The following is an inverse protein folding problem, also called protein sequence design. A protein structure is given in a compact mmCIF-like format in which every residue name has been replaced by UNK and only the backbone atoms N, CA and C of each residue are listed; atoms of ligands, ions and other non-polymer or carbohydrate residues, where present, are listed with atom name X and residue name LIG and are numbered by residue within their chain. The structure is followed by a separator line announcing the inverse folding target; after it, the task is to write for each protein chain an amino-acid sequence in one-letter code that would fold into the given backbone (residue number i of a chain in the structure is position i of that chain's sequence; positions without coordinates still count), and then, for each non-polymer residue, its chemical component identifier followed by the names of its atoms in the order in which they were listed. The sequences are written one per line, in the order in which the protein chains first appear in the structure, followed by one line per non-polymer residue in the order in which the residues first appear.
data_IF_301873140454
#
_entry.id   IF_301873140454
#
_cell.length_a   1.000
_cell.length_b   1.000
_cell.length_c   1.000
_cell.angle_alpha   90.00
_cell.angle_beta   90.00
_cell.angle_gamma   90.00
#
_symmetry.space_group_name_H-M   'P 1'
#
loop_
_entity.id
_entity.type
_entity.pdbx_description
1 polymer ?
#
# COMPACT_ATOMS: atom_id res chain seq x y z
N UNK A 1 12.50 1.47 -0.76
CA UNK A 1 11.17 2.64 -0.71
C UNK A 1 10.76 2.92 -2.28
N UNK A 2 9.56 3.34 -1.92
CA UNK A 2 8.81 4.03 -2.88
C UNK A 2 9.38 5.36 -3.52
N UNK A 3 8.97 5.63 -4.19
CA UNK A 3 9.58 6.82 -5.19
C UNK A 3 8.38 7.70 -5.75
N UNK A 4 7.04 6.97 -5.89
CA UNK A 4 6.29 7.90 -6.78
C UNK A 4 4.79 6.37 -6.65
N UNK A 5 3.84 6.63 -7.27
CA UNK A 5 2.15 6.20 -7.50
C UNK A 5 1.46 7.31 -8.43
N UNK A 6 0.63 7.08 -9.51
CA UNK A 6 -0.19 7.18 -10.29
C UNK A 6 -0.89 6.30 -10.22
N UNK A 7 -2.41 6.34 -10.01
CA UNK A 7 -3.72 5.57 -10.24
C UNK A 7 -4.91 6.42 -10.65
N UNK A 8 -5.18 6.11 -12.09
CA UNK A 8 -6.19 6.70 -12.87
C UNK A 8 -6.99 5.69 -13.63
N UNK A 9 -7.83 6.17 -14.51
CA UNK A 9 -8.89 4.97 -15.00
C UNK A 9 -8.54 4.81 -16.57
N UNK A 10 -7.43 4.77 -16.35
CA UNK A 10 -6.35 4.74 -18.06
C UNK A 10 -5.25 3.47 -17.33
N UNK A 11 -4.28 3.58 -15.82
CA UNK A 11 -3.28 2.55 -15.78
C UNK A 11 -3.01 3.17 -14.34
N UNK A 12 -2.62 1.96 -13.53
CA UNK A 12 -2.21 2.03 -11.73
C UNK A 12 0.04 1.85 -12.59
N UNK A 13 0.52 3.39 -11.87
CA UNK A 13 1.63 2.94 -11.80
C UNK A 13 2.59 3.23 -10.42
N UNK A 14 3.29 2.31 -10.00
CA UNK A 14 4.08 2.46 -9.12
C UNK A 14 5.44 2.31 -8.86
N UNK A 15 6.54 3.35 -8.35
CA UNK A 15 7.32 3.41 -8.31
C UNK A 15 8.09 3.23 -7.15
N UNK A 16 9.85 2.43 -7.39
CA UNK A 16 10.40 1.87 -6.36
C UNK A 16 11.55 1.76 -6.34
N UNK A 17 12.84 2.20 -5.20
CA UNK A 17 14.25 2.25 -5.06
C UNK A 17 14.03 0.21 -5.73
N UNK A 18 15.15 0.30 -6.83
CA UNK A 18 15.91 -1.01 -7.09
C UNK A 18 17.16 -1.24 -8.24
N UNK A 19 17.84 -1.45 -7.46
CA UNK A 19 19.16 -1.72 -8.22
C UNK A 19 19.49 -2.01 -9.74
N UNK A 20 18.84 -3.00 -10.22
CA UNK A 20 18.28 -3.35 -11.26
C UNK A 20 16.60 -3.41 -11.94
N UNK A 21 16.47 -3.59 -13.36
CA UNK A 21 15.47 -3.77 -13.42
C UNK A 21 14.65 -5.16 -13.38
N UNK A 22 13.91 -5.65 -12.95
CA UNK A 22 13.33 -7.12 -12.70
C UNK A 22 13.50 -7.38 -13.86
N UNK A 23 13.41 -8.92 -13.77
CA UNK A 23 13.34 -9.88 -14.67
C UNK A 23 11.72 -10.53 -14.85
N UNK A 24 11.92 -10.82 -16.18
CA UNK A 24 10.08 -11.46 -15.96
C UNK A 24 9.97 -12.73 -15.05
N UNK A 25 10.64 -13.36 -14.28
CA UNK A 25 10.50 -14.57 -13.36
C UNK A 25 10.22 -13.30 -12.01
N UNK A 26 11.11 -12.17 -11.79
CA UNK A 26 10.96 -11.47 -10.72
C UNK A 26 9.13 -10.76 -10.57
N UNK A 27 9.00 -10.71 -12.29
CA UNK A 27 7.51 -9.68 -12.38
C UNK A 27 6.42 -10.69 -12.68
N UNK A 28 6.69 -12.05 -12.70
CA UNK A 28 5.84 -12.78 -12.48
C UNK A 28 5.42 -13.08 -11.05
N UNK A 29 6.72 -13.49 -10.49
CA UNK A 29 6.32 -13.50 -8.82
C UNK A 29 5.74 -12.40 -7.94
N UNK A 30 5.59 -11.08 -8.75
CA UNK A 30 5.20 -9.85 -7.55
C UNK A 30 3.84 -9.68 -8.24
N UNK A 31 2.96 -10.23 -9.33
CA UNK A 31 1.70 -10.92 -10.12
C UNK A 31 1.10 -11.79 -9.00
N UNK A 32 1.80 -12.82 -8.70
CA UNK A 32 1.58 -13.84 -8.37
C UNK A 32 1.13 -13.20 -6.43
N UNK A 33 1.93 -12.57 -6.02
CA UNK A 33 2.18 -12.28 -4.66
C UNK A 33 1.05 -11.30 -4.60
N UNK A 34 0.22 -10.59 -5.95
CA UNK A 34 -0.78 -9.60 -5.76
C UNK A 34 -2.44 -10.87 -5.82
N UNK A 35 -2.29 -11.38 -6.54
CA UNK A 35 -3.49 -12.43 -6.63
C UNK A 35 -3.43 -13.24 -5.52
N UNK A 36 -2.67 -13.58 -4.73
CA UNK A 36 -3.05 -14.23 -3.26
C UNK A 36 -3.10 -13.18 -2.66
N UNK A 37 -2.74 -12.16 -1.98
CA UNK A 37 -3.10 -10.83 -1.51
C UNK A 37 -5.23 -10.76 -1.89
N UNK A 38 -5.10 -10.60 -3.11
CA UNK A 38 -7.18 -10.76 -3.32
C UNK A 38 -7.46 -11.99 -3.12
N UNK A 39 -6.96 -12.93 -3.32
CA UNK A 39 -7.91 -14.22 -3.42
C UNK A 39 -7.95 -14.24 -1.53
N UNK A 40 -7.23 -13.77 -0.40
CA UNK A 40 -6.97 -14.02 0.64
C UNK A 40 -8.66 -13.31 1.16
N UNK A 41 -8.77 -11.84 -0.21
CA UNK A 41 -10.30 -11.46 0.75
C UNK A 41 -9.76 -10.73 2.15
N UNK A 42 -8.63 -9.85 2.15
CA UNK A 42 -8.46 -9.43 3.24
C UNK A 42 -9.18 -7.98 3.64
N UNK A 43 -9.63 -7.41 4.60
CA UNK A 43 -9.88 -6.26 5.39
C UNK A 43 -9.38 -5.45 5.40
N UNK A 44 -10.00 -4.11 4.30
CA UNK A 44 -9.21 -2.92 4.07
C UNK A 44 -9.92 -1.73 5.39
N UNK A 45 -8.76 -1.06 6.36
CA UNK A 45 -9.79 -0.57 7.37
C UNK A 45 -8.91 0.95 7.26
N UNK A 46 -9.27 1.50 7.99
CA UNK A 46 -8.62 3.18 8.01
C UNK A 46 -8.98 3.96 9.53
N UNK A 47 -8.01 4.69 10.06
CA UNK A 47 -8.05 5.34 11.66
C UNK A 47 -7.36 6.21 11.46
N UNK A 48 -7.98 7.52 12.16
CA UNK A 48 -6.88 8.63 12.60
C UNK A 48 -6.34 8.68 13.57
N UNK A 49 -5.30 8.94 13.85
CA UNK A 49 -4.63 9.06 15.17
C UNK A 49 -3.73 10.07 14.95
N UNK A 50 -3.02 10.52 16.46
CA UNK A 50 -1.95 11.81 16.12
C UNK A 50 -0.49 11.03 15.79
N UNK A 51 -0.32 11.84 14.89
CA UNK A 51 1.07 11.49 14.15
C UNK A 51 1.42 10.50 15.46
N UNK A 52 2.75 11.14 16.02
CA UNK A 52 3.28 10.55 17.08
C UNK A 52 2.81 8.99 17.59
N UNK A 53 1.93 8.67 17.40
CA UNK A 53 1.29 7.47 17.82
C UNK A 53 1.33 6.59 16.95
N UNK A 54 0.68 7.06 15.30
CA UNK A 54 0.56 6.43 14.24
C UNK A 54 1.96 6.26 13.73
N UNK A 55 3.18 6.78 14.35
CA UNK A 55 4.42 6.57 13.71
C UNK A 55 5.00 5.29 14.52
N UNK A 56 4.32 4.87 15.62
CA UNK A 56 5.27 3.91 16.44
C UNK A 56 4.43 2.54 15.68
N UNK A 57 3.23 2.72 15.09
CA UNK A 57 2.51 1.50 14.27
C UNK A 57 3.80 0.42 13.51
N UNK A 58 3.48 -0.68 14.08
CA UNK A 58 4.42 -1.51 13.63
C UNK A 58 4.26 -1.82 12.00
N UNK A 59 5.63 -2.08 11.22
CA UNK A 59 5.43 -1.83 9.43
C UNK A 59 4.69 -1.03 9.20
N UNK A 60 4.22 0.02 9.33
CA UNK A 60 4.08 1.34 8.85
C UNK A 60 5.10 2.28 7.91
N UNK A 61 4.36 2.61 6.79
CA UNK A 61 5.20 2.35 5.77
C UNK A 61 5.00 4.14 5.54
N UNK A 62 5.98 4.81 5.80
CA UNK A 62 6.10 6.38 5.08
C UNK A 62 7.06 6.43 4.56
N UNK A 63 6.41 7.90 3.50
CA UNK A 63 7.73 8.57 2.62
C UNK A 63 8.68 8.98 3.77
N UNK A 64 10.18 8.75 3.56
CA UNK A 64 10.93 9.57 3.84
C UNK A 64 11.12 11.05 3.48
N UNK A 65 10.99 12.23 4.25
CA UNK A 65 10.64 13.61 3.44
C UNK A 65 9.39 14.40 3.51
N UNK A 66 8.28 12.96 3.43
CA UNK A 66 6.87 13.74 3.10
C UNK A 66 6.50 14.60 4.44
N UNK A 67 5.57 15.68 4.56
CA UNK A 67 5.34 16.36 5.72
C UNK A 67 3.74 15.57 5.98
N UNK A 68 3.42 14.83 6.76
CA UNK A 68 1.85 14.34 6.99
C UNK A 68 1.41 15.52 7.90
N UNK A 69 0.32 15.90 8.06
CA UNK A 69 -0.81 16.24 9.38
C UNK A 69 -1.04 15.46 10.76
N UNK A 70 -0.99 16.05 11.44
CA UNK A 70 -1.30 15.86 12.57
C UNK A 70 -2.77 16.05 13.24
N UNK A 71 -3.89 15.52 13.04
CA UNK A 71 -4.04 13.45 13.11
C UNK A 71 -3.84 13.72 11.60
N UNK A 72 -3.05 12.30 11.66
CA UNK A 72 -2.45 11.54 10.09
C UNK A 72 -3.96 10.57 10.10
N UNK A 73 -4.24 10.08 8.98
CA UNK A 73 -5.25 8.81 8.36
C UNK A 73 -4.13 8.01 7.90
N UNK A 74 -4.20 6.63 8.88
CA UNK A 74 -3.41 5.44 8.92
C UNK A 74 -4.61 4.38 7.70
N UNK A 75 -4.06 3.61 6.75
CA UNK A 75 -4.78 2.53 5.94
C UNK A 75 -4.12 1.26 6.38
N UNK A 76 -5.41 0.08 6.81
CA UNK A 76 -4.28 -1.11 6.86
C UNK A 76 -5.25 -2.04 6.15
N UNK A 77 -4.21 -2.96 5.28
CA UNK A 77 -5.04 -3.77 3.90
C UNK A 77 -4.50 -5.00 4.82
N UNK A 78 -5.39 -6.34 5.46
CA UNK A 78 -4.95 -7.06 6.59
C UNK A 78 -4.51 -6.46 7.60
N UNK A 79 -4.35 -7.81 8.52
CA UNK A 79 -3.53 -7.52 9.91
C UNK A 79 -2.14 -7.35 9.73
N UNK A 80 -1.28 -7.19 8.38
CA UNK A 80 0.06 -7.72 8.64
C UNK A 80 0.37 -7.35 6.56
N UNK A 81 -0.50 -7.00 6.04
CA UNK A 81 -0.24 -7.03 4.58
C UNK A 81 0.53 -5.45 4.08
N UNK A 82 -0.22 -4.64 4.07
CA UNK A 82 0.65 -3.15 3.97
C UNK A 82 -0.73 -2.47 4.73
N UNK A 83 0.75 -1.30 6.06
CA UNK A 83 -0.16 -0.38 6.69
C UNK A 83 0.75 1.14 5.92
N UNK A 84 -0.18 1.96 6.16
CA UNK A 84 0.31 3.48 5.69
C UNK A 84 -0.24 4.33 5.84
N UNK A 85 0.76 5.53 5.77
CA UNK A 85 -0.08 6.90 5.93
C UNK A 85 -1.07 7.27 4.57
N UNK A 86 -2.26 7.25 4.18
CA UNK A 86 -3.04 8.12 2.83
C UNK A 86 -4.30 8.33 3.09
N UNK A 87 -4.47 9.39 2.79
CA UNK A 87 -5.19 10.05 2.64
C UNK A 87 -6.45 10.37 1.61
N UNK A 88 -6.11 8.66 0.80
CA UNK A 88 -7.05 8.64 -1.00
C UNK A 88 -8.29 7.61 -0.55
N UNK A 89 -9.39 7.34 -1.32
CA UNK A 89 -10.51 6.51 -0.98
C UNK A 89 -9.95 5.41 -1.74
N UNK A 90 -10.11 3.88 -0.62
CA UNK A 90 -9.93 2.71 -0.89
C UNK A 90 -11.42 2.06 -1.27
N UNK A 91 -11.10 0.37 -1.33
CA UNK A 91 -11.91 -0.26 -1.18
C UNK A 91 -12.01 -0.79 0.32
N UNK A 92 -13.19 -1.95 0.51
CA UNK A 92 -13.50 -2.13 2.13
C UNK A 92 -12.98 -3.43 2.04
N UNK A 93 -12.38 -4.58 1.12
CA UNK A 93 -11.78 -5.76 1.22
C UNK A 93 -11.17 -5.66 -0.40
N UNK A 94 -10.13 -6.74 -0.17
CA UNK A 94 -8.87 -7.08 -1.40
C UNK A 94 -9.65 -8.03 -2.20
N UNK A 95 -10.82 -8.51 -2.18
CA UNK A 95 -11.56 -9.17 -3.21
C UNK A 95 -12.17 -8.39 -4.04
N UNK A 96 -12.19 -6.83 -3.76
CA UNK A 96 -12.75 -5.82 -4.71
C UNK A 96 -11.87 -5.32 -5.48
N UNK A 97 -10.94 -5.42 -5.47
CA UNK A 97 -9.65 -5.44 -6.59
C UNK A 97 -9.90 -6.50 -8.05
N UNK A 98 -10.66 -7.64 -7.96
CA UNK A 98 -11.03 -8.68 -8.79
C UNK A 98 -10.01 -9.40 -9.14
N UNK A 99 -8.82 -8.48 -9.93
CA UNK A 99 -7.51 -9.37 -10.34
C UNK A 99 -6.46 -7.89 -10.43
N UNK A 100 -5.41 -8.75 -10.52
CA UNK A 100 -4.12 -7.99 -11.06
C UNK A 100 -3.63 -8.55 -12.34
#
# INVERSE_FOLDING_TARGET
DQRGSLCNDEKLRFDFSHNKALSLKELQKVEEICQDVIAKKQDVTSQVLPLAEAQELEGVRAVFGEVYPDPVRVVSIGNETSIEFCGGTHIENTAEAEAF
#
